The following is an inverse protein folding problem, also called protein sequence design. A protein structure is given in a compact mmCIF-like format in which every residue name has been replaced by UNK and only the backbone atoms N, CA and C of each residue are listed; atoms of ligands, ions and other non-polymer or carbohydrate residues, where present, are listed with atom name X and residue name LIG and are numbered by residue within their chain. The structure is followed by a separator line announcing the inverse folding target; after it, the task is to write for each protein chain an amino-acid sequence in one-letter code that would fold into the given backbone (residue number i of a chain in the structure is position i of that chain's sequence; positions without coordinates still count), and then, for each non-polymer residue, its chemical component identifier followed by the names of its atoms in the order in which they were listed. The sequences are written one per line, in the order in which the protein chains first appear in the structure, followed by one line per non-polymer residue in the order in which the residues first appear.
data_IF_287177630638
#
_entry.id   IF_287177630638
#
_cell.length_a   1.000
_cell.length_b   1.000
_cell.length_c   1.000
_cell.angle_alpha   90.00
_cell.angle_beta   90.00
_cell.angle_gamma   90.00
#
_symmetry.space_group_name_H-M   'P 1'
#
loop_
_entity.id
_entity.type
_entity.pdbx_description
1 polymer ?
#
# COMPACT_ATOMS: atom_id res chain seq x y z
N UNK A 1 9.95 -10.94 9.31
CA UNK A 1 10.36 -11.47 8.15
C UNK A 1 10.89 -10.62 7.38
N UNK A 2 11.33 -10.84 6.08
CA UNK A 2 12.65 -10.32 4.86
C UNK A 2 11.75 -11.30 4.24
N UNK A 3 11.22 -9.80 2.70
CA UNK A 3 10.85 -10.05 1.48
C UNK A 3 12.21 -9.57 0.63
N UNK A 4 12.29 -10.17 -0.17
CA UNK A 4 13.32 -9.71 -1.70
C UNK A 4 14.22 -8.40 -0.98
N UNK A 5 14.93 -8.88 0.39
CA UNK A 5 16.31 -8.20 0.97
C UNK A 5 15.56 -6.55 2.09
N UNK A 6 14.52 -6.62 2.06
CA UNK A 6 13.80 -5.84 2.83
C UNK A 6 12.93 -6.47 3.66
N UNK A 7 12.96 -5.54 4.94
CA UNK A 7 11.93 -6.02 5.97
C UNK A 7 10.25 -5.64 5.58
N UNK A 8 9.40 -6.74 5.62
CA UNK A 8 8.43 -6.81 5.07
C UNK A 8 7.61 -5.57 5.83
N UNK A 9 8.05 -4.46 6.61
CA UNK A 9 7.32 -3.23 7.21
C UNK A 9 7.87 -2.16 5.97
N UNK A 10 8.88 -2.40 6.18
CA UNK A 10 9.52 -1.45 4.63
C UNK A 10 8.75 -1.13 3.52
N UNK A 11 8.67 -2.68 3.02
CA UNK A 11 7.67 -3.00 2.10
C UNK A 11 6.00 -2.15 2.38
N UNK A 12 5.62 -2.73 3.35
CA UNK A 12 4.20 -2.28 3.84
C UNK A 12 4.15 -0.45 3.97
N UNK A 13 5.58 0.08 4.15
CA UNK A 13 5.51 1.63 4.96
C UNK A 13 5.00 1.48 6.61
N UNK A 14 5.28 0.33 7.17
CA UNK A 14 4.48 0.47 7.77
C UNK A 14 5.50 0.69 9.32
N UNK A 15 4.99 1.32 10.43
CA UNK A 15 5.30 1.81 11.89
C UNK A 15 5.48 0.75 12.47
N UNK A 16 6.87 0.73 13.27
CA UNK A 16 6.41 -0.67 14.07
C UNK A 16 6.32 0.03 15.95
N UNK A 17 5.45 -0.96 16.65
CA UNK A 17 5.28 -0.33 17.75
C UNK A 17 5.39 -1.40 19.08
N UNK A 18 5.00 -1.73 20.39
CA UNK A 18 4.92 -2.52 21.18
C UNK A 18 3.28 -2.05 21.74
N UNK A 19 2.45 -3.00 21.68
CA UNK A 19 1.55 -3.06 22.66
C UNK A 19 0.77 -4.06 23.90
N UNK A 20 0.15 -3.72 25.02
CA UNK A 20 0.22 -4.63 25.59
C UNK A 20 -1.08 -5.85 24.76
N UNK A 21 -0.51 -7.25 25.38
CA UNK A 21 -1.57 -8.06 24.42
C UNK A 21 -1.87 -9.35 25.29
N UNK A 22 -2.94 -9.33 25.65
CA UNK A 22 -3.35 -10.24 27.46
C UNK A 22 -3.19 -11.84 26.19
N UNK A 23 -2.18 -12.16 25.33
CA UNK A 23 -2.87 -13.94 24.55
C UNK A 23 -1.05 -14.12 24.49
N UNK A 24 -1.01 -14.01 23.39
CA UNK A 24 0.46 -14.99 23.27
C UNK A 24 1.91 -14.49 24.07
N UNK A 25 1.82 -13.36 24.01
CA UNK A 25 2.70 -12.53 25.15
C UNK A 25 2.86 -12.40 26.56
N UNK A 26 1.30 -12.76 26.93
CA UNK A 26 1.12 -12.96 28.66
C UNK A 26 1.51 -11.34 28.97
N UNK A 27 2.15 -11.17 29.87
CA UNK A 27 2.91 -10.16 30.63
C UNK A 27 3.39 -9.08 30.18
N UNK A 28 3.90 -9.73 28.82
CA UNK A 28 5.23 -9.03 28.08
C UNK A 28 4.51 -7.96 26.77
N UNK A 29 4.79 -7.12 26.52
CA UNK A 29 4.41 -5.99 25.39
C UNK A 29 5.11 -7.08 23.88
N UNK A 30 3.33 -7.68 23.03
CA UNK A 30 3.88 -7.59 21.93
C UNK A 30 3.72 -6.57 21.01
N UNK A 31 5.13 -6.91 19.89
CA UNK A 31 5.47 -6.12 18.79
C UNK A 31 3.94 -6.16 18.06
N UNK A 32 4.30 -4.69 17.44
CA UNK A 32 2.80 -4.61 16.69
C UNK A 32 3.64 -3.68 15.58
N UNK A 33 2.60 -3.73 14.13
CA UNK A 33 3.20 -2.87 13.14
C UNK A 33 1.66 -1.74 13.08
N UNK A 34 1.88 -0.46 12.44
CA UNK A 34 0.70 -0.12 12.04
C UNK A 34 0.69 0.35 10.34
N UNK A 35 -0.12 -0.01 9.65
CA UNK A 35 -0.24 0.06 8.28
C UNK A 35 -1.63 0.98 7.86
N UNK A 36 -1.64 1.81 7.24
CA UNK A 36 -2.40 2.47 7.07
C UNK A 36 -3.44 3.01 7.88
N UNK A 37 -3.03 3.53 9.34
CA UNK A 37 -3.98 3.69 10.70
C UNK A 37 -4.37 2.97 11.51
N UNK A 38 -3.95 1.27 10.81
CA UNK A 38 -4.57 0.19 11.69
C UNK A 38 -3.43 -0.76 11.97
N UNK A 39 -3.76 -0.90 13.44
CA UNK A 39 -2.37 -1.62 14.46
C UNK A 39 -2.51 -3.42 14.68
N UNK A 40 -1.84 -3.83 14.07
CA UNK A 40 -1.83 -5.32 14.10
C UNK A 40 -0.81 -5.76 15.22
N UNK A 41 -1.14 -7.05 16.10
CA UNK A 41 0.39 -7.92 16.55
C UNK A 41 0.43 -8.98 15.95
N UNK A 42 -0.50 -9.41 14.94
CA UNK A 42 0.57 -10.31 13.92
C UNK A 42 0.05 -9.64 12.42
N UNK A 43 1.10 -9.86 11.37
CA UNK A 43 0.71 -9.15 10.34
C UNK A 43 -0.38 -9.93 9.58
N UNK A 44 -1.60 -9.67 9.02
CA UNK A 44 -2.66 -10.35 8.31
C UNK A 44 -1.91 -10.72 7.08
N UNK A 45 -2.84 -11.93 6.26
CA UNK A 45 -2.54 -12.56 5.19
C UNK A 45 -2.78 -11.92 3.66
N UNK A 46 -3.26 -10.36 3.83
CA UNK A 46 -3.50 -9.86 2.91
C UNK A 46 -2.24 -8.83 3.00
N UNK A 47 -1.62 -8.34 3.83
CA UNK A 47 -0.63 -7.28 3.93
C UNK A 47 0.59 -8.56 3.91
N UNK A 48 0.89 -9.52 3.67
CA UNK A 48 1.76 -10.35 3.03
C UNK A 48 1.76 -10.63 1.81
N UNK A 49 0.45 -10.47 1.01
CA UNK A 49 0.57 -10.68 -0.31
C UNK A 49 0.37 -9.41 -1.17
N UNK A 50 0.20 -8.30 -0.19
CA UNK A 50 0.41 -7.41 -0.74
C UNK A 50 2.22 -7.07 -0.74
N UNK A 51 2.84 -6.96 0.21
CA UNK A 51 4.25 -6.79 0.08
C UNK A 51 5.12 -7.42 -0.88
N UNK A 52 4.56 -9.02 -0.64
CA UNK A 52 4.39 -9.85 -1.91
C UNK A 52 4.62 -9.21 -3.34
N UNK A 53 3.56 -8.46 -3.70
CA UNK A 53 3.38 -7.96 -5.11
C UNK A 53 4.08 -6.93 -5.21
N UNK A 54 4.38 -5.60 -4.26
CA UNK A 54 4.95 -4.81 -4.15
C UNK A 54 6.78 -4.91 -4.40
N UNK A 55 7.37 -6.17 -3.90
CA UNK A 55 8.62 -6.76 -3.85
C UNK A 55 9.07 -7.04 -5.53
N UNK A 56 7.81 -8.11 -5.67
CA UNK A 56 7.63 -8.47 -7.23
C UNK A 56 8.00 -7.79 -8.41
N UNK A 57 6.95 -6.63 -8.76
CA UNK A 57 7.08 -5.19 -9.29
C UNK A 57 8.44 -4.37 -9.18
N UNK A 58 9.08 -4.33 -8.16
CA UNK A 58 10.14 -3.81 -8.26
C UNK A 58 11.08 -4.92 -8.94
N UNK A 59 11.63 -5.89 -8.66
CA UNK A 59 12.13 -6.72 -8.83
C UNK A 59 12.19 -7.18 -10.17
N UNK A 60 10.96 -7.04 -11.01
CA UNK A 60 10.32 -7.17 -12.28
C UNK A 60 10.42 -5.98 -12.93
N UNK A 61 10.40 -4.85 -12.46
CA UNK A 61 10.37 -3.67 -13.53
C UNK A 61 12.30 -3.53 -14.00
N UNK A 62 12.14 -3.43 -15.45
CA UNK A 62 13.48 -3.42 -15.88
C UNK A 62 14.48 -2.47 -15.42
N UNK A 63 15.59 -2.55 -14.70
CA UNK A 63 16.07 -1.97 -14.20
C UNK A 63 16.53 -0.77 -15.19
N UNK A 64 15.99 0.54 -14.74
CA UNK A 64 16.19 1.28 -15.53
C UNK A 64 16.88 1.51 -16.86
N UNK A 65 16.72 1.20 -18.22
CA UNK A 65 17.31 1.34 -19.12
C UNK A 65 17.14 2.98 -19.41
N UNK A 66 18.58 3.38 -19.03
CA UNK A 66 18.66 4.96 -18.88
C UNK A 66 19.56 4.84 -20.49
N UNK A 67 18.60 5.31 -21.46
CA UNK A 67 18.82 6.02 -22.93
C UNK A 67 18.90 5.05 -23.80
N UNK A 68 17.39 5.13 -24.75
CA UNK A 68 17.63 5.83 -25.84
C UNK A 68 16.30 5.40 -26.48
N UNK A 69 15.15 6.00 -26.82
CA UNK A 69 13.90 5.87 -27.88
C UNK A 69 12.94 5.59 -27.57
N UNK A 70 12.56 5.83 -26.03
CA UNK A 70 11.01 5.73 -25.91
C UNK A 70 10.47 6.81 -26.66
N UNK A 71 9.98 6.51 -27.94
CA UNK A 71 8.86 7.19 -28.00
C UNK A 71 7.48 7.12 -27.19
N UNK A 72 6.88 8.28 -26.15
CA UNK A 72 5.86 7.41 -25.13
C UNK A 72 4.60 7.74 -26.25
N UNK A 73 3.95 6.59 -25.93
CA UNK A 73 2.88 5.89 -26.73
C UNK A 73 1.93 7.29 -25.94
N UNK A 74 1.96 7.93 -25.22
CA UNK A 74 0.91 9.23 -25.20
C UNK A 74 1.75 10.40 -25.72
N UNK A 75 1.08 10.51 -27.06
CA UNK A 75 1.37 11.73 -27.57
C UNK A 75 0.12 11.47 -28.76
N UNK A 76 -1.24 12.42 -28.64
CA UNK A 76 -1.82 12.31 -29.69
C UNK A 76 -3.39 11.84 -29.78
N UNK A 77 -4.18 12.50 -29.02
CA UNK A 77 -4.45 13.91 -29.52
C UNK A 77 -5.82 14.62 -28.75
N UNK A 78 -4.92 16.38 -28.82
CA UNK A 78 -5.59 17.38 -27.88
C UNK A 78 -6.98 17.68 -28.64
N UNK A 79 -8.45 17.59 -28.35
CA UNK A 79 -9.46 17.61 -28.92
C UNK A 79 -10.57 16.69 -28.10
N UNK A 80 -11.34 17.66 -27.72
CA UNK A 80 -12.42 17.57 -26.70
C UNK A 80 -12.49 18.61 -25.17
N UNK A 81 -13.45 19.74 -24.91
CA UNK A 81 -13.71 20.04 -23.92
C UNK A 81 -14.94 18.87 -23.32
N UNK A 82 -14.96 18.91 -22.03
CA UNK A 82 -15.58 18.14 -21.16
C UNK A 82 -16.77 18.01 -20.70
N UNK A 83 -17.05 16.34 -21.13
CA UNK A 83 -18.54 15.68 -20.63
C UNK A 83 -17.98 15.87 -19.06
N UNK A 84 -19.04 16.72 -18.36
CA UNK A 84 -18.91 16.78 -16.85
C UNK A 84 -19.52 15.18 -16.31
N UNK A 85 -18.96 14.65 -15.27
CA UNK A 85 -19.94 14.13 -14.70
C UNK A 85 -21.00 14.78 -13.49
N UNK A 86 -22.22 14.98 -13.53
CA UNK A 86 -23.13 15.84 -12.99
C UNK A 86 -22.73 15.35 -11.53
N UNK A 87 -22.61 16.91 -10.63
CA UNK A 87 -22.65 16.73 -9.03
C UNK A 87 -23.57 15.88 -8.42
N UNK A 88 -23.49 14.50 -8.02
CA UNK A 88 -24.56 13.78 -7.42
C UNK A 88 -24.73 14.36 -6.11
N UNK A 89 -25.97 15.17 -5.99
CA UNK A 89 -26.28 15.63 -5.03
C UNK A 89 -26.53 15.00 -3.42
N UNK A 90 -25.87 15.73 -2.35
CA UNK A 90 -25.76 15.18 -1.06
C UNK A 90 -27.50 14.95 -0.91
N UNK A 91 -27.65 14.10 -0.13
CA UNK A 91 -28.53 14.52 1.16
C UNK A 91 -28.90 12.80 1.96
N UNK A 92 -27.80 12.10 2.91
CA UNK A 92 -28.05 10.85 3.22
C UNK A 92 -27.36 10.62 4.74
N UNK A 93 -28.07 11.50 5.61
CA UNK A 93 -27.96 11.37 6.85
C UNK A 93 -27.64 10.11 6.92
N UNK A 94 -26.77 9.20 7.42
CA UNK A 94 -27.15 8.18 8.39
C UNK A 94 -25.91 7.85 9.30
N UNK A 95 -26.21 8.54 10.68
CA UNK A 95 -26.31 8.51 11.67
C UNK A 95 -26.46 9.25 12.83
N UNK A 96 -27.39 9.17 13.60
CA UNK A 96 -27.94 9.80 14.41
C UNK A 96 -27.33 10.19 16.09
#
# INVERSE_FOLDING_TARGET
MWIAGKPIEEWLGAEVGMSRCCSVCGDSDCRTIEVGGRTYEAIPQEQFIQAGLMAASQMMAPASASNRGATSCCSGVAGAPPSAPTPNRASGDCCG
#
